data_IF_845130024521
#
_entry.id   IF_845130024521
#
_cell.length_a   1.000
_cell.length_b   1.000
_cell.length_c   1.000
_cell.angle_alpha   90.00
_cell.angle_beta   90.00
_cell.angle_gamma   90.00
#
_symmetry.space_group_name_H-M   'P 1'
#
loop_
_entity.id
_entity.type
_entity.pdbx_description
1 polymer ?
#
# COMPACT_ATOMS: atom_id res chain seq x y z
N UNK A 1 -14.55 13.78 51.92
CA UNK A 1 -14.93 12.54 51.19
C UNK A 1 -15.03 12.77 49.70
N UNK A 2 -15.35 14.07 49.10
CA UNK A 2 -15.56 14.26 48.23
C UNK A 2 -14.26 14.21 46.93
N UNK A 3 -13.25 14.43 47.38
CA UNK A 3 -12.14 14.97 46.56
C UNK A 3 -11.72 13.86 46.12
N UNK A 4 -11.67 12.67 46.92
CA UNK A 4 -11.21 11.42 46.56
C UNK A 4 -12.07 10.22 45.67
N UNK A 5 -13.80 11.15 45.86
CA UNK A 5 -14.68 10.55 44.39
C UNK A 5 -14.52 11.35 43.05
N UNK A 6 -13.83 12.89 43.07
CA UNK A 6 -13.57 13.55 41.91
C UNK A 6 -12.44 12.71 41.23
N UNK A 7 -11.42 12.37 42.11
CA UNK A 7 -10.37 11.68 41.81
C UNK A 7 -10.57 10.50 40.97
N UNK A 8 -11.38 9.59 41.51
CA UNK A 8 -11.74 8.07 41.06
C UNK A 8 -12.24 8.54 39.76
N UNK A 9 -12.57 9.21 39.62
CA UNK A 9 -13.92 9.12 38.63
C UNK A 9 -12.88 9.92 37.04
N UNK A 10 -11.76 11.01 37.58
CA UNK A 10 -11.32 11.15 36.78
C UNK A 10 -10.47 10.43 36.71
N UNK A 11 -9.47 8.92 37.22
CA UNK A 11 -8.97 8.06 36.43
C UNK A 11 -9.83 7.39 35.44
N UNK A 12 -11.08 6.91 36.43
CA UNK A 12 -12.21 5.94 35.32
C UNK A 12 -11.99 6.64 33.95
N UNK A 13 -12.47 7.74 33.48
CA UNK A 13 -12.09 8.62 32.76
C UNK A 13 -11.46 8.62 31.72
N UNK A 14 -9.98 8.66 32.44
CA UNK A 14 -8.85 8.03 31.95
C UNK A 14 -8.57 7.19 30.92
N UNK A 15 -9.06 5.86 31.89
CA UNK A 15 -8.86 4.40 31.17
C UNK A 15 -9.69 4.66 30.46
N UNK A 16 -11.15 4.74 30.70
CA UNK A 16 -12.10 4.82 29.32
C UNK A 16 -11.43 5.64 27.79
N UNK A 17 -10.57 6.43 27.99
CA UNK A 17 -10.32 7.37 26.86
C UNK A 17 -8.75 6.41 26.10
N UNK A 18 -7.84 5.74 27.34
CA UNK A 18 -6.93 5.52 26.25
C UNK A 18 -7.31 3.77 26.24
N UNK A 19 -8.09 3.22 26.67
CA UNK A 19 -8.68 2.03 26.02
C UNK A 19 -9.13 2.47 24.52
N UNK A 20 -9.96 3.41 24.48
CA UNK A 20 -10.35 3.56 22.86
C UNK A 20 -9.15 4.10 21.94
N UNK A 21 -8.21 4.81 22.70
CA UNK A 21 -7.20 5.31 21.89
C UNK A 21 -6.61 3.89 21.62
N UNK A 22 -6.25 2.99 22.25
CA UNK A 22 -5.39 1.90 22.27
C UNK A 22 -6.23 1.00 21.08
N UNK A 23 -7.78 0.47 21.18
CA UNK A 23 -8.40 0.16 20.45
C UNK A 23 -8.32 0.91 18.85
N UNK A 24 -8.42 1.85 18.89
CA UNK A 24 -8.35 2.98 17.51
C UNK A 24 -7.18 2.44 16.98
N UNK A 25 -6.02 2.01 18.00
CA UNK A 25 -4.62 2.12 17.37
C UNK A 25 -4.23 1.04 16.52
N UNK A 26 -4.98 -0.28 16.99
CA UNK A 26 -4.75 -1.47 17.12
C UNK A 26 -5.55 -1.78 15.51
N UNK A 27 -6.53 -1.32 15.65
CA UNK A 27 -7.85 -0.70 14.15
C UNK A 27 -6.46 -0.14 12.88
N UNK A 28 -5.82 0.68 13.16
CA UNK A 28 -4.81 1.57 11.95
C UNK A 28 -3.93 0.34 11.97
N UNK A 29 -3.14 -0.13 13.05
CA UNK A 29 -2.21 -1.31 12.99
C UNK A 29 -2.46 -2.88 11.95
N UNK A 30 -4.01 -2.80 12.31
CA UNK A 30 -4.12 -3.82 11.42
C UNK A 30 -4.53 -3.58 10.03
N UNK A 31 -4.92 -2.44 9.55
CA UNK A 31 -5.08 -2.38 8.13
C UNK A 31 -3.97 -1.61 7.80
N UNK A 32 -2.29 -1.67 8.34
CA UNK A 32 -1.15 -1.02 7.96
C UNK A 32 -0.55 -2.40 7.65
N UNK A 33 -1.05 -2.93 8.53
CA UNK A 33 -0.19 -4.51 8.04
C UNK A 33 -1.20 -5.53 6.99
N UNK A 34 -2.08 -5.06 6.75
CA UNK A 34 -2.56 -5.33 5.33
C UNK A 34 -2.24 -5.15 4.07
N UNK A 35 -2.40 -3.39 4.33
CA UNK A 35 -1.94 -2.62 3.12
C UNK A 35 -0.32 -3.06 2.89
N UNK A 36 0.68 -3.48 4.15
CA UNK A 36 2.02 -3.27 3.60
C UNK A 36 2.06 -5.13 2.95
N UNK A 37 0.87 -6.09 2.88
CA UNK A 37 1.07 -7.19 2.74
C UNK A 37 0.26 -6.81 0.97
N UNK A 38 -0.84 -6.17 0.75
CA UNK A 38 -0.92 -6.25 -0.28
C UNK A 38 0.06 -5.28 -1.28
N UNK A 39 1.03 -4.09 -0.58
CA UNK A 39 2.11 -3.60 -1.20
C UNK A 39 3.71 -4.87 -1.74
N UNK A 40 3.27 -5.53 -0.80
CA UNK A 40 4.63 -6.40 -0.59
C UNK A 40 4.21 -7.68 -2.09
N UNK A 41 3.13 -7.75 -2.14
CA UNK A 41 2.47 -8.95 -3.27
C UNK A 41 2.59 -8.02 -4.30
N UNK A 42 2.10 -6.82 -4.55
CA UNK A 42 2.55 -5.88 -5.64
C UNK A 42 3.79 -5.90 -6.60
N UNK A 43 4.83 -5.65 -5.24
CA UNK A 43 6.05 -5.49 -5.62
C UNK A 43 6.55 -6.65 -6.64
N UNK A 44 6.33 -8.42 -5.23
CA UNK A 44 7.03 -9.25 -6.14
C UNK A 44 6.11 -9.72 -7.36
N UNK A 45 5.00 -9.02 -7.94
CA UNK A 45 4.90 -9.55 -9.10
C UNK A 45 5.24 -8.41 -10.11
N UNK A 46 5.47 -7.40 -9.51
CA UNK A 46 6.61 -6.52 -10.82
C UNK A 46 7.80 -6.94 -10.74
N UNK A 47 8.62 -7.19 -9.96
CA UNK A 47 9.73 -7.91 -10.08
C UNK A 47 9.38 -8.87 -10.65
N UNK A 48 8.18 -10.17 -10.73
CA UNK A 48 8.26 -11.28 -11.94
C UNK A 48 7.96 -10.96 -13.32
N UNK A 49 6.98 -9.46 -13.49
CA UNK A 49 6.80 -9.04 -14.86
C UNK A 49 8.09 -8.47 -15.81
N UNK A 50 9.06 -7.65 -14.54
CA UNK A 50 10.47 -7.17 -15.05
C UNK A 50 11.41 -8.40 -15.50
N UNK A 51 11.74 -9.41 -14.66
CA UNK A 51 12.51 -10.54 -14.93
C UNK A 51 12.17 -11.08 -16.43
N UNK A 52 10.58 -11.38 -16.41
CA UNK A 52 10.49 -11.56 -17.78
C UNK A 52 10.70 -11.30 -19.00
N UNK A 53 10.15 -9.90 -18.99
CA UNK A 53 10.53 -8.94 -19.35
C UNK A 53 12.17 -8.72 -20.55
N UNK A 54 13.26 -8.93 -19.13
CA UNK A 54 14.39 -8.97 -19.86
C UNK A 54 14.92 -10.05 -20.37
N UNK A 55 14.24 -11.36 -19.83
CA UNK A 55 14.70 -12.58 -21.01
C UNK A 55 13.94 -12.67 -21.90
N UNK A 56 12.67 -11.91 -22.19
CA UNK A 56 12.47 -12.07 -23.83
C UNK A 56 13.22 -10.85 -24.22
N UNK A 57 13.53 -9.56 -23.77
CA UNK A 57 14.33 -9.06 -24.39
C UNK A 57 15.70 -9.46 -24.99
N UNK A 58 16.29 -10.47 -24.13
CA UNK A 58 17.64 -11.09 -24.55
C UNK A 58 17.23 -12.12 -25.71
N UNK A 59 15.70 -12.75 -26.33
CA UNK A 59 15.97 -13.19 -27.23
C UNK A 59 15.21 -12.44 -28.50
N UNK A 60 14.62 -11.42 -27.96
CA UNK A 60 14.23 -10.49 -29.42
C UNK A 60 13.84 -8.83 -28.22
N UNK A 61 14.59 -8.11 -28.52
CA UNK A 61 14.76 -7.10 -28.21
C UNK A 61 13.76 -6.18 -28.56
N UNK A 62 13.34 -6.03 -29.68
CA UNK A 62 12.33 -5.07 -30.50
C UNK A 62 11.01 -5.90 -29.81
N UNK A 63 10.40 -6.98 -29.92
CA UNK A 63 9.57 -7.58 -29.74
C UNK A 63 8.83 -7.14 -28.12
N UNK A 64 9.87 -7.42 -27.34
CA UNK A 64 9.86 -7.00 -25.82
C UNK A 64 9.43 -5.87 -25.73
N UNK A 65 10.46 -4.61 -26.65
CA UNK A 65 9.69 -3.13 -26.16
C UNK A 65 8.21 -2.76 -26.42
N UNK A 66 7.99 -3.74 -28.22
CA UNK A 66 6.66 -3.01 -28.78
C UNK A 66 5.71 -3.77 -27.54
N UNK A 67 6.19 -4.97 -27.10
CA UNK A 67 5.06 -5.58 -26.11
C UNK A 67 4.81 -4.46 -24.75
N UNK A 68 6.05 -4.13 -24.06
CA UNK A 68 5.94 -3.09 -22.94
C UNK A 68 4.99 -1.94 -22.75
N UNK A 69 5.43 -1.17 -24.03
CA UNK A 69 5.15 0.22 -24.99
C UNK A 69 3.26 -0.30 -25.04
N UNK A 70 2.87 -0.68 -25.57
CA UNK A 70 1.59 -1.37 -25.93
C UNK A 70 0.34 -1.77 -25.05
N UNK A 71 1.44 -2.77 -24.15
CA UNK A 71 0.56 -3.40 -23.34
C UNK A 71 1.34 -3.40 -21.57
N UNK A 72 2.48 -2.52 -21.55
CA UNK A 72 3.00 -2.57 -20.03
C UNK A 72 2.20 -1.69 -19.25
N UNK A 73 2.88 -1.75 -17.90
CA UNK A 73 2.01 -0.30 -16.77
C UNK A 73 2.12 0.84 -17.34
N UNK A 74 2.48 1.77 -18.20
CA UNK A 74 2.28 2.40 -18.78
C UNK A 74 2.05 2.75 -19.91
N UNK A 75 1.18 2.02 -20.74
CA UNK A 75 0.85 1.70 -22.16
C UNK A 75 -0.51 2.73 -22.24
N UNK A 76 -0.72 2.63 -21.26
CA UNK A 76 -2.10 4.03 -21.24
C UNK A 76 -1.54 5.06 -21.29
N UNK A 77 -0.85 6.08 -20.65
CA UNK A 77 0.16 7.20 -20.32
C UNK A 77 1.04 7.27 -21.70
N UNK A 78 1.66 6.43 -22.32
CA UNK A 78 2.26 6.69 -23.59
C UNK A 78 1.35 6.65 -24.49
N UNK A 79 0.00 5.70 -24.60
CA UNK A 79 -1.06 6.48 -25.86
C UNK A 79 -1.39 7.82 -25.59
N UNK A 80 -1.81 7.95 -24.60
CA UNK A 80 -2.20 9.75 -24.15
C UNK A 80 -1.20 10.59 -24.72
N UNK A 81 -0.46 10.23 -24.25
CA UNK A 81 1.35 11.40 -24.95
C UNK A 81 1.42 11.13 -26.13
N UNK A 82 1.08 10.41 -26.88
CA UNK A 82 1.23 10.05 -28.45
C UNK A 82 0.07 10.81 -29.04
N UNK A 83 -1.17 10.52 -28.42
CA UNK A 83 -2.58 11.30 -29.32
C UNK A 83 -2.51 12.68 -28.76
N UNK A 84 -1.91 12.89 -27.79
CA UNK A 84 -1.55 14.96 -27.61
C UNK A 84 -0.21 15.29 -28.69
N UNK A 85 0.64 14.58 -29.16
CA UNK A 85 1.51 15.35 -30.70
C UNK A 85 1.28 15.06 -31.29
#
# INVERSE_FOLDING_TARGET
MTMDQTLINDLHQRVATAERQRDEAQQLLAIGRESAVLTAARVLELERLAAAINRAAAKSPFQALSRWVNFGPEADLLKRMRDAA
#
